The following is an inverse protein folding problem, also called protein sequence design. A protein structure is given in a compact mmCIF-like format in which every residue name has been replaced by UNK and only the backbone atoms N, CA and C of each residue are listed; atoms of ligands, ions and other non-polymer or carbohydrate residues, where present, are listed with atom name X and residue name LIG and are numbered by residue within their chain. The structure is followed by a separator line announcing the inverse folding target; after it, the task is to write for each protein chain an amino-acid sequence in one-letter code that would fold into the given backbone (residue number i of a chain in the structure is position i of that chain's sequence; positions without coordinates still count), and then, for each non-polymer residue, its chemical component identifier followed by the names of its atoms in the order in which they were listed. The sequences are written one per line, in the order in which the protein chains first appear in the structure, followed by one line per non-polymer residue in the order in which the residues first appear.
data_IF_645326199372
#
_entry.id   IF_645326199372
#
_cell.length_a   1.000
_cell.length_b   1.000
_cell.length_c   1.000
_cell.angle_alpha   90.00
_cell.angle_beta   90.00
_cell.angle_gamma   90.00
#
_symmetry.space_group_name_H-M   'P 1'
#
loop_
_entity.id
_entity.type
_entity.pdbx_description
1 polymer ?
#
# COMPACT_ATOMS: atom_id res chain seq x y z
N UNK A 1 -6.29 10.83 9.67
CA UNK A 1 -7.28 10.88 10.14
C UNK A 1 -8.28 9.74 9.26
N UNK A 2 -8.84 9.95 8.62
CA UNK A 2 -9.86 9.40 7.39
C UNK A 2 -9.57 7.88 7.64
N UNK A 3 -7.98 7.67 7.08
CA UNK A 3 -7.78 5.74 7.09
C UNK A 3 -8.22 5.07 8.42
N UNK A 4 -7.85 6.49 9.63
CA UNK A 4 -7.98 5.15 10.98
C UNK A 4 -9.18 5.18 11.35
N UNK A 5 -10.44 6.14 10.92
CA UNK A 5 -11.98 6.19 11.21
C UNK A 5 -12.56 4.92 10.70
N UNK A 6 -11.88 4.73 8.88
CA UNK A 6 -12.16 3.52 8.29
C UNK A 6 -12.14 2.31 9.08
N UNK A 7 -10.59 2.02 9.88
CA UNK A 7 -10.14 1.05 10.48
C UNK A 7 -10.05 0.74 11.98
N UNK A 8 -11.28 1.52 12.29
CA UNK A 8 -11.81 1.29 13.47
C UNK A 8 -11.81 0.28 14.24
N UNK A 9 -12.15 -0.80 13.68
CA UNK A 9 -12.61 -1.62 13.96
C UNK A 9 -10.97 -2.45 13.56
N UNK A 10 -10.19 -2.25 13.22
CA UNK A 10 -8.62 -2.71 13.89
C UNK A 10 -7.84 -2.66 14.91
N UNK A 11 -7.30 -4.01 15.90
CA UNK A 11 -7.09 -4.07 17.04
C UNK A 11 -5.89 -3.04 16.90
N UNK A 12 -5.28 -2.73 15.96
CA UNK A 12 -3.97 -1.35 15.87
C UNK A 12 -4.09 -0.97 14.58
N UNK A 13 -2.95 0.16 14.41
CA UNK A 13 -2.50 0.61 13.36
C UNK A 13 -0.71 0.54 12.94
N UNK A 14 -0.57 0.48 12.38
CA UNK A 14 1.02 0.05 11.20
C UNK A 14 1.68 1.53 10.95
N UNK A 15 2.59 2.06 11.18
CA UNK A 15 3.00 3.25 10.65
C UNK A 15 4.59 3.40 10.59
N UNK A 16 5.17 3.95 9.59
CA UNK A 16 6.50 4.50 9.51
C UNK A 16 6.89 5.80 9.83
N UNK A 17 6.13 6.88 9.95
CA UNK A 17 6.37 7.96 10.59
C UNK A 17 5.99 8.30 11.33
N UNK A 18 6.45 8.65 12.83
CA UNK A 18 6.68 9.23 13.85
C UNK A 18 5.04 10.48 14.20
N UNK A 19 5.91 11.58 13.24
CA UNK A 19 4.49 12.47 13.11
C UNK A 19 3.21 11.92 13.08
N UNK A 20 2.96 11.39 11.73
CA UNK A 20 1.85 10.54 11.53
C UNK A 20 1.08 9.71 13.14
N UNK A 21 2.01 9.00 13.52
CA UNK A 21 1.48 8.44 14.98
C UNK A 21 1.06 9.51 15.64
N UNK A 22 1.92 10.30 16.12
CA UNK A 22 1.52 11.33 16.83
C UNK A 22 0.31 12.48 16.46
N UNK A 23 -0.48 12.80 15.33
CA UNK A 23 -1.37 13.01 14.67
C UNK A 23 -2.65 12.08 15.22
N UNK A 24 -2.09 11.13 14.68
CA UNK A 24 -3.20 10.08 15.14
C UNK A 24 -3.35 10.22 16.83
N UNK A 25 -2.72 10.21 17.71
CA UNK A 25 -2.84 10.60 19.12
C UNK A 25 -3.81 11.66 19.05
N UNK A 26 -3.25 13.07 18.82
CA UNK A 26 -4.09 14.28 19.00
C UNK A 26 -5.55 14.09 18.22
N UNK A 27 -5.64 12.93 17.09
CA UNK A 27 -7.21 13.20 16.83
C UNK A 27 -7.90 11.80 17.27
N UNK A 28 -7.57 11.48 18.72
CA UNK A 28 -8.07 10.52 19.45
C UNK A 28 -8.02 9.13 19.28
N UNK A 29 -7.29 8.59 18.29
CA UNK A 29 -6.83 7.01 18.83
C UNK A 29 -6.40 6.64 19.74
N UNK A 30 -6.75 5.81 20.26
CA UNK A 30 -6.43 5.24 21.61
C UNK A 30 -6.02 3.47 21.53
N UNK A 31 -5.73 3.09 20.49
CA UNK A 31 -5.53 1.33 20.11
C UNK A 31 -4.30 1.49 19.86
N UNK A 32 -3.27 0.32 20.00
CA UNK A 32 -1.82 0.57 19.66
C UNK A 32 -1.53 1.14 18.21
N UNK A 33 -0.46 1.27 18.30
CA UNK A 33 0.14 1.91 17.29
C UNK A 33 1.48 1.23 17.06
N UNK A 34 2.30 1.14 16.15
CA UNK A 34 3.55 0.11 15.71
C UNK A 34 4.35 1.12 14.31
N UNK A 35 5.32 1.16 15.38
CA UNK A 35 6.48 1.69 14.23
C UNK A 35 7.14 0.65 13.31
N UNK A 36 6.80 0.36 11.99
CA UNK A 36 7.63 -0.51 11.26
C UNK A 36 9.04 -0.40 10.91
N UNK A 37 9.58 0.83 10.95
CA UNK A 37 10.76 0.97 10.68
C UNK A 37 11.41 0.93 11.98
N UNK A 38 10.82 1.04 13.21
CA UNK A 38 11.22 1.23 14.96
C UNK A 38 11.81 2.68 14.87
N UNK A 39 13.05 2.57 15.61
CA UNK A 39 13.46 4.27 15.74
C UNK A 39 14.56 4.45 15.20
N UNK A 40 14.95 5.66 14.54
CA UNK A 40 16.13 6.01 14.32
C UNK A 40 17.37 6.43 14.91
N UNK A 41 16.68 7.10 15.59
CA UNK A 41 17.77 7.31 17.05
C UNK A 41 17.35 7.48 18.08
N UNK A 42 17.82 7.84 19.45
CA UNK A 42 17.50 7.67 21.07
C UNK A 42 16.39 8.47 20.87
N UNK A 43 16.15 9.90 20.49
CA UNK A 43 14.26 10.63 20.83
C UNK A 43 13.50 10.07 20.15
N UNK A 44 13.55 8.88 19.25
CA UNK A 44 11.99 8.34 18.86
C UNK A 44 11.86 7.29 19.84
N UNK A 45 13.04 6.73 20.62
CA UNK A 45 12.88 5.43 21.45
C UNK A 45 11.37 6.13 22.93
N UNK A 46 12.14 7.66 22.86
CA UNK A 46 11.66 8.68 24.27
C UNK A 46 10.59 9.11 23.68
N UNK A 47 10.09 8.97 22.11
CA UNK A 47 8.79 9.66 21.74
C UNK A 47 7.96 8.47 22.19
N UNK A 48 8.36 7.30 21.62
CA UNK A 48 7.71 6.25 21.25
C UNK A 48 6.90 5.88 22.98
N UNK A 49 7.88 5.72 24.15
CA UNK A 49 7.46 5.96 25.41
C UNK A 49 6.31 6.65 25.55
N UNK A 50 6.62 7.95 25.43
CA UNK A 50 5.78 9.31 25.65
C UNK A 50 4.28 9.14 25.05
N UNK A 51 4.54 8.72 23.80
CA UNK A 51 3.10 8.61 22.96
C UNK A 51 2.61 7.02 22.71
N UNK A 52 3.22 5.84 23.47
CA UNK A 52 2.66 4.82 23.73
C UNK A 52 2.52 4.27 22.47
N UNK A 53 3.96 4.29 21.94
CA UNK A 53 3.98 3.46 20.25
C UNK A 53 4.60 1.84 20.61
N UNK A 54 4.17 1.09 19.71
CA UNK A 54 5.16 -0.13 19.92
C UNK A 54 6.31 0.04 18.46
N UNK A 55 7.96 -0.55 18.92
CA UNK A 55 8.78 -0.39 17.95
C UNK A 55 8.72 -1.99 17.50
N UNK A 56 9.23 -1.86 16.21
CA UNK A 56 9.87 -2.89 15.77
C UNK A 56 11.64 -2.54 15.87
N UNK A 57 11.62 -3.46 16.02
CA UNK A 57 13.67 -3.95 16.82
C UNK A 57 14.34 -5.14 15.47
N UNK A 58 15.14 -4.23 14.81
CA UNK A 58 16.14 -5.19 13.76
C UNK A 58 16.62 -4.90 13.46
N UNK A 59 17.64 -4.34 14.44
CA UNK A 59 19.23 -3.96 14.45
C UNK A 59 19.77 -3.92 16.13
N UNK A 60 20.97 -4.31 16.27
CA UNK A 60 21.77 -3.99 17.58
C UNK A 60 21.17 -2.65 18.14
N UNK A 61 21.70 -1.36 17.11
CA UNK A 61 21.71 -0.11 18.12
C UNK A 61 20.56 0.21 18.55
N UNK A 62 19.16 -0.41 18.08
CA UNK A 62 18.15 -0.37 18.19
C UNK A 62 17.63 -1.05 20.20
N UNK A 63 18.32 -1.97 20.04
CA UNK A 63 18.30 -2.85 21.51
C UNK A 63 19.28 -1.15 22.82
N UNK A 64 20.82 -1.03 22.10
CA UNK A 64 21.17 -0.47 22.97
C UNK A 64 20.67 0.91 23.31
N UNK A 65 19.84 1.54 22.23
CA UNK A 65 19.25 2.77 22.54
C UNK A 65 17.87 2.47 24.18
N UNK A 66 17.56 0.83 23.66
CA UNK A 66 16.22 0.83 25.26
C UNK A 66 17.21 0.14 25.50
N UNK A 67 18.38 -0.11 25.87
CA UNK A 67 19.16 -0.49 27.49
C UNK A 67 19.55 1.10 28.20
N UNK A 68 19.90 1.84 27.13
CA UNK A 68 20.63 3.34 27.68
C UNK A 68 19.80 4.07 28.28
N UNK A 69 18.28 4.31 27.50
CA UNK A 69 17.47 5.08 28.17
C UNK A 69 16.68 4.47 29.24
N UNK A 70 16.00 5.15 30.50
CA UNK A 70 14.94 4.71 30.68
C UNK A 70 13.81 5.40 30.50
N UNK A 71 12.82 4.78 29.50
CA UNK A 71 11.93 5.57 29.06
C UNK A 71 10.32 5.64 30.45
N UNK A 72 10.06 6.88 29.73
CA UNK A 72 9.03 6.97 31.09
C UNK A 72 7.76 5.74 31.36
N UNK A 73 7.78 5.33 30.05
CA UNK A 73 6.99 4.27 30.45
C UNK A 73 7.16 2.75 29.25
N UNK A 74 7.43 1.55 29.88
CA UNK A 74 7.80 0.39 29.12
C UNK A 74 7.44 0.57 27.66
N UNK A 75 7.77 -0.35 26.72
CA UNK A 75 7.36 -0.05 25.41
C UNK A 75 7.35 -1.55 24.55
N UNK A 76 6.08 -1.49 23.75
CA UNK A 76 5.72 -2.85 23.28
C UNK A 76 7.04 -3.18 21.93
N UNK A 77 7.90 -3.81 21.99
CA UNK A 77 8.32 -4.28 20.72
C UNK A 77 7.95 -5.27 20.14
N UNK A 78 8.32 -5.63 18.40
CA UNK A 78 7.97 -6.15 17.91
C UNK A 78 9.51 -6.78 16.90
N UNK A 79 10.00 -7.65 17.64
CA UNK A 79 11.65 -7.97 17.53
C UNK A 79 11.35 -8.80 15.95
N UNK A 80 12.43 -8.19 14.98
CA UNK A 80 12.14 -8.66 13.99
C UNK A 80 13.02 -9.64 13.12
N UNK A 81 12.68 -11.03 12.42
CA UNK A 81 13.44 -11.84 12.21
C UNK A 81 13.72 -11.99 10.77
N UNK A 82 15.01 -11.98 9.75
CA UNK A 82 15.22 -11.19 8.39
C UNK A 82 15.38 -13.21 8.23
N UNK A 83 13.78 -13.79 7.32
CA UNK A 83 13.90 -14.68 7.57
C UNK A 83 14.04 -15.07 5.90
N UNK A 84 14.27 -13.98 5.18
CA UNK A 84 15.00 -14.15 3.57
C UNK A 84 14.78 -13.35 2.84
N UNK A 85 13.93 -12.32 3.18
CA UNK A 85 13.89 -10.86 2.27
C UNK A 85 15.05 -10.02 2.35
N UNK A 86 15.43 -10.16 2.88
CA UNK A 86 17.13 -9.41 2.78
C UNK A 86 17.07 -7.89 3.03
N UNK A 87 16.25 -7.33 3.74
CA UNK A 87 15.49 -5.79 3.88
C UNK A 87 15.58 -4.94 5.28
N UNK A 88 14.70 -5.99 6.35
CA UNK A 88 15.63 -5.98 7.86
C UNK A 88 15.07 -6.89 8.43
N UNK A 89 15.80 -6.73 10.22
CA UNK A 89 15.86 -7.71 11.01
C UNK A 89 17.01 -8.68 11.19
N UNK A 90 17.15 -9.02 12.19
CA UNK A 90 18.53 -10.42 12.85
C UNK A 90 18.01 -11.43 12.28
N UNK A 91 19.45 -11.83 11.68
CA UNK A 91 20.19 -13.26 11.64
C UNK A 91 19.48 -14.35 12.93
N UNK A 92 19.53 -15.41 12.19
CA UNK A 92 19.17 -16.42 13.22
C UNK A 92 19.84 -16.68 14.51
N UNK A 93 20.86 -16.69 14.59
CA UNK A 93 21.44 -16.69 15.83
C UNK A 93 21.39 -15.35 16.60
N UNK A 94 21.38 -14.30 15.84
CA UNK A 94 21.54 -12.60 16.16
C UNK A 94 20.00 -12.21 16.77
N UNK A 95 19.16 -13.06 16.16
CA UNK A 95 17.74 -12.63 16.49
C UNK A 95 17.68 -13.41 18.10
N UNK A 96 18.19 -14.79 18.55
CA UNK A 96 17.91 -15.24 19.61
C UNK A 96 18.56 -14.28 20.74
N UNK A 97 19.64 -14.18 20.74
CA UNK A 97 20.77 -12.82 21.54
C UNK A 97 19.62 -12.00 21.60
N UNK A 98 19.00 -11.36 20.69
CA UNK A 98 18.28 -9.86 20.88
C UNK A 98 17.28 -10.32 21.71
N UNK A 99 16.42 -11.31 21.49
CA UNK A 99 15.49 -11.99 22.11
C UNK A 99 15.78 -12.14 23.45
N UNK A 100 16.54 -12.40 24.05
CA UNK A 100 17.57 -13.04 25.05
C UNK A 100 17.90 -11.28 26.02
N UNK A 101 18.19 -10.39 25.18
CA UNK A 101 18.47 -9.02 25.46
C UNK A 101 17.04 -8.29 26.11
N UNK A 102 16.69 -8.17 25.44
CA UNK A 102 15.13 -7.14 25.35
C UNK A 102 14.30 -7.93 26.46
N UNK A 103 14.21 -8.91 26.46
CA UNK A 103 13.20 -9.72 27.38
C UNK A 103 13.91 -9.39 29.50
N UNK A 104 15.58 -8.95 29.11
CA UNK A 104 15.97 -8.82 30.70
C UNK A 104 15.86 -7.10 30.90
N UNK A 105 14.99 -6.17 30.07
CA UNK A 105 14.91 -4.73 30.01
C UNK A 105 13.64 -4.59 30.94
N UNK A 106 13.74 -3.58 31.62
CA UNK A 106 12.07 -3.20 32.54
C UNK A 106 11.70 -2.14 31.58
N UNK A 107 12.51 -1.21 30.28
CA UNK A 107 12.22 -0.87 29.65
C UNK A 107 10.91 -0.98 28.23
N UNK A 108 11.12 -2.57 28.45
CA UNK A 108 10.14 -3.59 27.26
C UNK A 108 9.11 -4.34 27.92
N UNK A 109 7.69 -3.79 27.65
CA UNK A 109 6.49 -4.58 28.78
C UNK A 109 6.37 -5.74 27.77
N UNK A 110 6.34 -6.07 26.11
CA UNK A 110 5.95 -6.92 25.52
C UNK A 110 6.94 -7.43 24.42
N UNK A 111 7.33 -8.48 24.06
CA UNK A 111 7.99 -9.02 23.22
C UNK A 111 7.36 -9.60 21.98
N UNK A 112 7.01 -9.13 20.59
CA UNK A 112 6.20 -9.83 19.52
C UNK A 112 7.17 -10.18 18.88
N UNK A 113 7.47 -12.02 18.30
CA UNK A 113 8.22 -12.36 17.06
C UNK A 113 7.38 -11.62 15.48
N UNK A 114 8.35 -11.17 14.81
CA UNK A 114 7.80 -11.08 13.80
C UNK A 114 8.53 -11.47 12.63
N UNK A 115 7.98 -11.52 10.76
CA UNK A 115 8.56 -11.63 10.07
C UNK A 115 7.70 -10.69 9.00
N UNK A 116 8.84 -10.80 7.68
CA UNK A 116 8.12 -10.38 6.66
C UNK A 116 8.14 -11.74 5.12
N UNK A 117 7.04 -12.50 5.03
CA UNK A 117 7.16 -12.59 3.49
C UNK A 117 7.39 -12.17 2.50
N UNK A 118 8.71 -12.49 1.34
CA UNK A 118 8.24 -11.82 0.17
C UNK A 118 7.66 -12.11 -0.87
N UNK A 119 7.37 -13.39 -0.93
CA UNK A 119 7.01 -14.20 -2.09
C UNK A 119 5.79 -14.98 -1.41
N UNK A 120 4.88 -14.25 -0.85
CA UNK A 120 3.68 -15.13 -0.04
C UNK A 120 2.60 -14.90 -1.03
N UNK A 121 2.83 -14.25 -2.35
CA UNK A 121 1.57 -14.40 -3.27
C UNK A 121 1.84 -15.35 -4.39
N UNK A 122 3.20 -16.40 -4.38
CA UNK A 122 3.66 -17.38 -4.68
C UNK A 122 3.23 -18.27 -4.10
N UNK A 123 2.86 -19.63 -5.10
CA UNK A 123 2.70 -20.73 -4.37
C UNK A 123 4.03 -21.46 -3.62
N UNK A 124 3.91 -21.70 -2.17
CA UNK A 124 5.05 -22.54 -1.72
C UNK A 124 5.95 -21.55 -1.33
N UNK A 125 5.71 -20.18 -1.66
CA UNK A 125 7.19 -19.25 -1.87
C UNK A 125 7.20 -18.59 -0.27
N UNK A 126 6.20 -18.93 0.25
CA UNK A 126 6.36 -18.55 1.82
C UNK A 126 7.05 -20.07 2.80
N UNK A 127 7.37 -20.76 2.49
CA UNK A 127 7.57 -22.27 3.26
C UNK A 127 8.95 -22.24 4.29
N UNK A 128 9.84 -21.92 2.90
CA UNK A 128 11.26 -21.15 3.57
C UNK A 128 11.30 -20.61 4.65
N UNK A 129 10.62 -19.42 4.13
CA UNK A 129 11.06 -17.82 5.07
C UNK A 129 10.19 -18.65 6.58
N UNK A 130 8.86 -19.31 6.27
CA UNK A 130 8.22 -19.68 7.74
C UNK A 130 9.29 -20.97 8.44
N UNK A 131 9.71 -21.46 7.55
CA UNK A 131 10.75 -22.80 8.54
C UNK A 131 12.00 -21.88 8.89
N UNK A 132 12.14 -21.26 8.56
CA UNK A 132 13.23 -20.45 8.90
C UNK A 132 12.75 -19.73 10.04
N UNK A 133 11.77 -19.03 10.17
CA UNK A 133 11.08 -17.91 11.16
C UNK A 133 10.92 -19.28 12.59
N UNK A 134 9.97 -20.80 12.42
CA UNK A 134 9.85 -21.62 12.98
C UNK A 134 11.12 -21.92 13.75
N UNK A 135 12.14 -22.01 13.29
CA UNK A 135 13.68 -23.10 13.87
C UNK A 135 13.88 -21.64 14.62
N UNK A 136 14.34 -20.07 14.37
CA UNK A 136 14.47 -19.62 15.40
C UNK A 136 13.84 -18.91 16.36
N UNK A 137 12.40 -18.77 16.29
CA UNK A 137 11.57 -18.91 17.35
C UNK A 137 11.13 -19.59 18.14
N UNK A 138 11.82 -21.22 18.18
CA UNK A 138 11.48 -22.30 18.88
C UNK A 138 12.12 -21.96 19.98
N UNK A 139 10.60 -22.43 21.04
CA UNK A 139 10.88 -22.31 22.66
C UNK A 139 10.85 -20.88 23.13
N UNK A 140 11.02 -20.06 22.31
CA UNK A 140 10.83 -18.81 22.77
C UNK A 140 9.21 -18.14 22.90
N UNK A 141 8.60 -18.03 24.34
CA UNK A 141 7.80 -17.66 25.38
C UNK A 141 7.48 -16.37 24.66
N UNK A 142 6.88 -16.19 23.35
CA UNK A 142 6.40 -14.41 22.99
C UNK A 142 5.20 -15.05 21.68
N UNK A 143 4.26 -13.92 21.54
CA UNK A 143 2.91 -13.74 20.07
C UNK A 143 4.14 -14.15 19.16
N UNK A 144 3.28 -14.09 18.09
CA UNK A 144 3.78 -14.01 16.62
C UNK A 144 2.79 -13.09 15.83
N UNK A 145 3.70 -12.16 14.93
CA UNK A 145 3.05 -11.63 13.82
C UNK A 145 3.67 -12.14 12.17
N UNK A 146 3.55 -12.50 11.16
CA UNK A 146 3.57 -12.95 10.60
C UNK A 146 3.28 -12.43 9.13
N UNK A 147 1.90 -12.65 8.95
CA UNK A 147 1.35 -12.50 7.39
C UNK A 147 0.94 -11.15 7.04
N UNK A 148 1.57 -10.75 5.62
CA UNK A 148 1.16 -9.56 5.21
C UNK A 148 -0.36 -9.45 4.12
N UNK A 149 -0.23 -8.67 3.69
CA UNK A 149 -1.92 -9.35 2.86
C UNK A 149 -2.04 -10.32 1.87
N UNK A 150 -0.97 -11.10 1.31
CA UNK A 150 -0.98 -11.71 0.70
C UNK A 150 -1.37 -13.32 1.55
N UNK A 151 0.02 -13.44 2.20
CA UNK A 151 -0.57 -14.20 3.47
C UNK A 151 -1.91 -14.13 4.22
N UNK A 152 -2.16 -13.11 4.36
CA UNK A 152 -4.16 -13.52 5.38
C UNK A 152 -4.47 -13.93 4.55
N UNK A 153 -4.86 -14.04 3.16
CA UNK A 153 -5.28 -14.33 2.20
C UNK A 153 -4.88 -16.05 1.84
N UNK A 154 -4.03 -16.35 1.65
CA UNK A 154 -3.83 -17.79 0.94
C UNK A 154 -2.63 -18.79 1.98
N UNK A 155 -2.37 -17.99 3.41
CA UNK A 155 -1.46 -18.74 4.14
C UNK A 155 -2.41 -18.77 5.60
N UNK A 156 -3.53 -19.57 6.06
CA UNK A 156 -4.10 -19.96 7.20
C UNK A 156 -3.07 -19.78 8.57
N UNK A 157 -2.56 -20.83 8.27
CA UNK A 157 -1.48 -21.02 9.49
C UNK A 157 -0.64 -20.07 9.67
N UNK A 158 -0.23 -19.37 8.47
CA UNK A 158 0.76 -17.82 8.61
C UNK A 158 0.32 -16.97 9.60
N UNK A 159 -1.25 -16.91 10.08
CA UNK A 159 -2.12 -15.71 10.53
C UNK A 159 -1.27 -15.39 11.87
N UNK A 160 -0.94 -16.67 12.79
CA UNK A 160 -0.45 -16.82 13.80
C UNK A 160 -1.30 -15.80 15.28
N UNK A 161 -0.77 -15.02 15.94
CA UNK A 161 -1.54 -14.26 16.76
C UNK A 161 -1.71 -12.93 15.97
N UNK A 162 -1.25 -12.24 15.39
CA UNK A 162 -1.50 -10.97 14.82
C UNK A 162 -1.40 -10.90 12.92
N UNK A 163 -2.11 -10.85 12.49
CA UNK A 163 -1.60 -10.48 10.81
C UNK A 163 -1.61 -8.82 10.57
N UNK A 164 -1.06 -8.40 9.49
CA UNK A 164 -0.69 -6.79 8.88
C UNK A 164 -1.10 -6.84 7.85
N UNK A 165 -2.30 -6.97 7.10
CA UNK A 165 -3.07 -6.15 6.17
C UNK A 165 -2.50 -4.98 6.13
N UNK A 166 -2.20 -4.86 4.43
CA UNK A 166 -2.03 -3.40 3.88
C UNK A 166 -3.08 -2.92 2.49
N UNK A 167 -2.49 -3.42 1.23
CA UNK A 167 -3.28 -3.40 0.43
C UNK A 167 -4.47 -3.78 0.15
N UNK A 168 -4.66 -4.95 0.30
CA UNK A 168 -6.22 -5.42 0.88
C UNK A 168 -7.15 -4.90 1.12
N UNK A 169 -6.48 -3.99 2.57
CA UNK A 169 -7.64 -3.05 3.11
C UNK A 169 -8.03 -2.19 2.45
N UNK A 170 -7.09 -1.82 1.19
CA UNK A 170 -7.75 -0.48 0.29
C UNK A 170 -8.13 -0.60 -1.13
N UNK A 171 -8.39 -2.09 -1.04
CA UNK A 171 -9.03 -2.80 -2.29
C UNK A 171 -8.48 -3.64 -3.38
N UNK A 172 -6.68 -3.37 -2.98
CA UNK A 172 -5.70 -3.72 -4.55
C UNK A 172 -5.66 -5.15 -3.98
N UNK A 173 -5.27 -5.97 -4.72
CA UNK A 173 -4.73 -7.37 -4.99
C UNK A 173 -3.41 -7.20 -4.57
N UNK A 174 -3.55 -8.06 -3.34
CA UNK A 174 -1.53 -8.79 -3.23
C UNK A 174 -1.23 -9.62 -4.13
N UNK A 175 -1.67 -10.30 -5.00
CA UNK A 175 -1.77 -11.16 -5.92
C UNK A 175 -1.68 -11.26 -7.37
N UNK A 176 -0.32 -10.93 -7.86
CA UNK A 176 -0.05 -10.26 -9.49
C UNK A 176 -1.20 -10.72 -10.27
N UNK A 177 -1.84 -11.75 -10.94
CA UNK A 177 -2.62 -11.25 -11.65
C UNK A 177 -3.54 -11.75 -11.65
N UNK A 178 -4.33 -11.73 -9.86
CA UNK A 178 -5.36 -12.15 -9.87
C UNK A 178 -6.68 -10.56 -9.26
N UNK A 179 -7.73 -10.77 -9.87
CA UNK A 179 -8.44 -9.34 -9.71
C UNK A 179 -8.81 -9.68 -8.57
N UNK A 180 -8.56 -8.52 -7.71
CA UNK A 180 -9.11 -7.90 -6.74
C UNK A 180 -10.56 -8.46 -6.18
N UNK A 181 -11.89 -8.15 -6.74
CA UNK A 181 -12.79 -8.42 -6.41
C UNK A 181 -13.42 -9.92 -6.61
N UNK A 182 -12.36 -11.22 -7.13
CA UNK A 182 -12.62 -12.18 -7.08
C UNK A 182 -11.88 -12.70 -5.37
N UNK A 183 -11.73 -12.08 -4.52
CA UNK A 183 -10.77 -12.26 -3.58
C UNK A 183 -11.84 -11.80 -2.60
N UNK A 184 -13.46 -11.07 -3.23
CA UNK A 184 -14.24 -10.25 -2.35
C UNK A 184 -14.02 -9.09 -1.81
N UNK A 185 -12.10 -8.08 -1.99
CA UNK A 185 -11.92 -7.07 -2.22
C UNK A 185 -12.66 -6.17 -2.54
N UNK A 186 -12.54 -4.16 -2.21
CA UNK A 186 -13.75 -3.73 -3.09
C UNK A 186 -12.63 -2.36 -2.89
N UNK A 187 -12.53 -1.35 -4.23
CA UNK A 187 -11.70 -0.52 -3.49
C UNK A 187 -12.25 0.71 -2.71
N UNK A 188 -11.39 1.22 -2.36
CA UNK A 188 -11.70 2.33 -1.22
C UNK A 188 -11.17 3.84 -1.75
N UNK A 189 -11.04 3.89 -2.94
CA UNK A 189 -10.23 5.13 -3.75
C UNK A 189 -10.13 4.97 -5.32
N UNK A 190 -11.18 5.77 -5.45
CA UNK A 190 -11.36 6.49 -7.07
C UNK A 190 -10.38 7.18 -7.28
N UNK A 191 -9.78 7.67 -8.54
CA UNK A 191 -9.55 8.51 -9.57
C UNK A 191 -10.39 8.71 -10.19
N UNK A 192 -10.83 10.11 -10.24
CA UNK A 192 -11.99 10.84 -11.23
C UNK A 192 -11.48 12.11 -11.89
N UNK A 193 -11.77 11.82 -13.20
CA UNK A 193 -11.69 13.33 -14.05
C UNK A 193 -13.01 13.47 -15.10
N UNK A 194 -12.84 14.48 -15.82
CA UNK A 194 -13.49 14.66 -16.94
C UNK A 194 -13.00 14.97 -18.18
N UNK A 195 -13.77 14.75 -19.21
CA UNK A 195 -13.10 15.00 -20.55
C UNK A 195 -13.58 16.60 -20.86
N UNK A 196 -12.35 17.19 -21.35
CA UNK A 196 -12.00 18.85 -21.53
C UNK A 196 -12.76 19.57 -22.40
N UNK A 197 -11.98 18.36 -23.80
CA UNK A 197 -12.24 18.40 -25.11
C UNK A 197 -12.43 16.99 -26.09
N UNK A 198 -13.13 16.66 -27.04
CA UNK A 198 -13.36 16.04 -28.13
C UNK A 198 -12.65 16.38 -29.20
N UNK A 199 -11.86 15.57 -29.94
CA UNK A 199 -11.02 15.53 -30.86
C UNK A 199 -11.58 14.64 -31.87
N UNK A 200 -12.11 14.90 -32.85
CA UNK A 200 -11.90 14.01 -34.60
C UNK A 200 -10.59 14.17 -35.35
N UNK A 201 -10.01 12.72 -35.51
CA UNK A 201 -8.96 12.31 -35.86
C UNK A 201 -9.37 11.74 -37.47
N UNK A 202 -8.68 12.05 -38.61
CA UNK A 202 -8.47 11.15 -39.73
C UNK A 202 -7.90 10.25 -39.65
N UNK A 203 -7.98 9.07 -40.44
CA UNK A 203 -6.18 8.19 -40.77
C UNK A 203 -5.10 9.07 -41.09
N UNK A 204 -4.30 8.60 -40.37
CA UNK A 204 -3.02 8.92 -40.30
C UNK A 204 -2.61 10.41 -39.27
N UNK A 205 -3.55 10.58 -38.66
CA UNK A 205 -2.90 11.82 -37.47
C UNK A 205 -2.54 11.00 -36.51
N UNK A 206 -1.54 11.82 -35.78
CA UNK A 206 -1.00 11.46 -34.42
C UNK A 206 -1.36 11.96 -33.46
N UNK A 207 -1.15 11.13 -32.54
CA UNK A 207 -2.05 11.97 -31.05
C UNK A 207 -0.83 11.72 -30.08
N UNK A 208 -0.42 13.18 -29.38
CA UNK A 208 0.38 13.28 -28.24
C UNK A 208 1.80 13.27 -28.37
N UNK A 209 3.07 13.36 -27.79
CA UNK A 209 4.11 13.32 -27.71
C UNK A 209 4.72 12.62 -27.92
N UNK A 210 5.22 12.62 -29.32
CA UNK A 210 6.37 11.24 -30.08
C UNK A 210 5.50 10.43 -31.07
N UNK A 211 4.17 11.02 -31.26
CA UNK A 211 3.38 10.33 -32.02
C UNK A 211 3.46 9.15 -32.27
N UNK A 212 3.39 8.30 -30.98
CA UNK A 212 3.44 6.55 -30.63
C UNK A 212 1.89 6.17 -31.19
N UNK A 213 1.42 7.05 -30.90
CA UNK A 213 -0.04 6.63 -31.61
C UNK A 213 -0.45 7.69 -33.08
N UNK A 214 -1.21 6.23 -33.79
CA UNK A 214 -1.36 7.28 -35.25
C UNK A 214 -2.88 6.40 -35.44
N UNK A 215 -4.00 7.06 -35.87
CA UNK A 215 -4.94 6.91 -36.54
C UNK A 215 -5.21 5.91 -37.53
N UNK A 216 -5.73 4.71 -37.46
CA UNK A 216 -5.77 4.22 -38.34
C UNK A 216 -7.44 3.99 -39.57
N UNK A 217 -7.93 4.89 -39.03
CA UNK A 217 -9.16 5.09 -39.66
C UNK A 217 -9.67 7.19 -39.09
N UNK A 218 -10.86 7.42 -39.49
CA UNK A 218 -11.26 8.30 -38.53
C UNK A 218 -12.29 8.18 -37.63
N UNK A 219 -11.41 8.55 -36.06
CA UNK A 219 -11.91 8.01 -34.64
C UNK A 219 -12.10 9.10 -33.84
N UNK A 220 -12.98 9.50 -32.87
CA UNK A 220 -13.11 10.42 -31.72
C UNK A 220 -12.06 10.14 -30.87
N UNK A 221 -11.49 10.64 -30.15
CA UNK A 221 -10.67 10.44 -29.01
C UNK A 221 -11.51 11.68 -28.04
N UNK A 222 -11.36 11.31 -26.64
CA UNK A 222 -11.45 11.91 -25.54
C UNK A 222 -10.07 12.92 -24.88
N UNK A 223 -9.87 14.28 -24.45
CA UNK A 223 -8.52 14.93 -23.67
C UNK A 223 -9.46 15.06 -21.94
N UNK A 224 -8.65 13.78 -21.53
CA UNK A 224 -8.86 14.22 -19.91
C UNK A 224 -7.98 15.12 -19.26
N UNK A 225 -8.94 15.70 -18.46
CA UNK A 225 -7.98 16.52 -17.27
C UNK A 225 -7.38 15.98 -16.16
N UNK A 226 -5.95 14.64 -16.57
CA UNK A 226 -5.36 13.95 -15.94
C UNK A 226 -4.30 14.40 -15.88
N UNK A 227 -3.11 14.14 -15.82
CA UNK A 227 -1.52 13.83 -16.07
C UNK A 227 -0.79 12.80 -15.08
N UNK A 228 0.33 13.16 -15.67
CA UNK A 228 1.72 11.88 -14.50
C UNK A 228 1.86 13.09 -13.56
N UNK A 229 1.26 14.18 -13.75
CA UNK A 229 1.48 15.35 -12.57
C UNK A 229 0.55 15.44 -11.13
N UNK A 230 -0.50 14.48 -11.50
CA UNK A 230 -1.27 14.03 -10.49
C UNK A 230 -1.48 12.96 -10.31
N UNK A 231 -0.33 11.93 -10.42
CA UNK A 231 0.28 10.58 -10.26
C UNK A 231 -0.28 10.05 -11.18
N UNK A 232 -0.92 9.65 -12.28
CA UNK A 232 -1.02 8.97 -13.37
C UNK A 232 0.11 8.84 -13.74
N UNK A 233 0.40 7.31 -14.25
CA UNK A 233 1.46 6.68 -14.67
C UNK A 233 2.09 7.48 -16.25
N UNK A 234 2.78 8.11 -16.17
CA UNK A 234 3.29 8.48 -17.37
C UNK A 234 3.81 7.36 -18.47
N UNK A 235 4.14 6.43 -18.27
CA UNK A 235 4.47 4.76 -18.55
C UNK A 235 3.37 4.00 -19.17
N UNK A 236 2.08 4.49 -18.76
CA UNK A 236 1.36 3.63 -18.54
C UNK A 236 0.86 3.82 -20.75
N UNK A 237 0.99 2.13 -21.48
CA UNK A 237 0.79 2.37 -22.56
C UNK A 237 -0.13 2.84 -23.03
N UNK A 238 -0.81 3.24 -24.35
CA UNK A 238 -2.03 3.14 -25.20
C UNK A 238 -2.68 1.91 -24.93
N UNK A 239 -3.74 1.96 -24.79
CA UNK A 239 -5.20 0.57 -24.32
C UNK A 239 -5.07 0.05 -22.94
N UNK A 240 -3.95 1.31 -22.32
CA UNK A 240 -4.52 1.13 -20.65
C UNK A 240 -5.79 1.35 -19.97
N UNK A 241 -6.88 0.74 -19.46
CA UNK A 241 -7.91 0.71 -19.29
C UNK A 241 -8.57 2.31 -18.07
N UNK A 242 -10.01 2.82 -18.99
CA UNK A 242 -10.09 3.84 -18.48
C UNK A 242 -11.63 3.87 -18.77
N UNK A 243 -12.69 4.49 -17.75
CA UNK A 243 -14.32 4.53 -18.14
C UNK A 243 -14.52 5.76 -18.69
N UNK A 244 -15.36 5.75 -19.06
CA UNK A 244 -15.38 7.20 -19.71
C UNK A 244 -17.62 6.91 -19.51
N UNK A 245 -18.19 7.93 -19.21
CA UNK A 245 -19.72 7.52 -18.55
C UNK A 245 -19.76 6.56 -18.27
N UNK A 246 -18.90 5.76 -17.80
CA UNK A 246 -19.03 3.91 -17.09
C UNK A 246 -19.25 2.94 -18.25
N UNK A 247 -18.55 3.76 -19.33
CA UNK A 247 -18.25 2.64 -20.42
C UNK A 247 -16.72 2.06 -20.43
N UNK A 248 -15.86 1.21 -20.52
CA UNK A 248 -14.74 0.69 -20.39
C UNK A 248 -14.14 0.64 -21.81
N UNK A 249 -13.17 1.86 -21.74
CA UNK A 249 -12.15 1.75 -23.10
C UNK A 249 -10.94 2.20 -22.87
N UNK A 250 -10.00 2.46 -23.40
CA UNK A 250 -8.85 2.78 -23.70
C UNK A 250 -8.13 3.97 -23.15
N UNK A 251 -6.76 4.29 -22.91
CA UNK A 251 -5.92 5.46 -23.17
C UNK A 251 -5.47 5.63 -24.61
N UNK A 252 -5.07 6.28 -25.48
CA UNK A 252 -3.97 6.87 -26.51
C UNK A 252 -3.36 7.36 -26.67
N UNK A 253 -2.37 6.86 -26.91
CA UNK A 253 -0.70 7.79 -26.99
C UNK A 253 -0.23 8.19 -25.78
N UNK A 254 0.34 9.19 -25.55
CA UNK A 254 1.55 9.06 -24.55
C UNK A 254 0.54 9.82 -23.51
N UNK A 255 0.83 9.55 -21.94
CA UNK A 255 0.53 10.26 -21.02
C UNK A 255 1.08 11.57 -20.87
N UNK A 256 0.60 12.72 -21.06
CA UNK A 256 1.08 13.94 -20.96
C UNK A 256 1.41 14.90 -19.14
N UNK A 257 1.68 15.99 -19.07
CA UNK A 257 1.74 16.42 -17.51
C UNK A 257 0.77 16.51 -16.92
N UNK A 258 -0.55 16.95 -17.82
CA UNK A 258 -1.82 17.21 -16.96
C UNK A 258 -3.02 17.00 -17.90
N UNK A 259 -2.57 15.68 -18.50
CA UNK A 259 -3.89 15.72 -19.80
C UNK A 259 -3.21 14.16 -20.23
N UNK A 260 -4.34 13.09 -20.30
CA UNK A 260 -4.26 12.35 -21.27
C UNK A 260 -5.24 11.87 -22.34
N UNK A 261 -5.22 11.56 -23.19
CA UNK A 261 -6.30 11.33 -24.59
C UNK A 261 -7.02 9.97 -24.25
N UNK A 262 -8.21 9.36 -24.06
CA UNK A 262 -8.83 8.10 -24.58
C UNK A 262 -9.52 7.75 -25.96
N UNK A 263 -9.99 6.66 -25.80
CA UNK A 263 -10.64 6.34 -27.48
C UNK A 263 -12.30 6.61 -26.81
N UNK A 264 -12.85 7.16 -27.87
CA UNK A 264 -14.27 7.69 -27.89
C UNK A 264 -15.22 6.65 -28.41
N UNK A 265 -14.43 6.15 -29.48
CA UNK A 265 -14.84 4.85 -30.03
C UNK A 265 -16.44 3.74 -29.32
N UNK A 266 -15.88 3.71 -27.98
CA UNK A 266 -17.16 2.67 -27.44
C UNK A 266 -18.12 3.62 -26.88
N UNK A 267 -18.17 4.77 -26.64
CA UNK A 267 -18.79 6.22 -26.19
C UNK A 267 -19.10 7.25 -27.03
N UNK A 268 -20.02 7.03 -27.99
CA UNK A 268 -20.59 7.87 -28.77
C UNK A 268 -21.15 9.35 -28.40
N UNK A 269 -21.66 8.80 -26.95
CA UNK A 269 -22.56 10.12 -26.72
C UNK A 269 -21.47 11.28 -25.98
N UNK A 270 -20.18 10.39 -25.59
CA UNK A 270 -18.81 11.41 -25.08
C UNK A 270 -18.89 12.77 -25.46
N UNK A 271 -18.95 14.06 -24.34
CA UNK A 271 -18.84 15.34 -24.87
C UNK A 271 -17.71 15.49 -23.65
N UNK A 272 -17.18 17.15 -24.28
CA UNK A 272 -16.83 18.25 -22.70
C UNK A 272 -17.64 17.93 -21.44
N UNK A 273 -17.05 17.62 -20.43
CA UNK A 273 -17.82 17.52 -18.82
C UNK A 273 -18.24 16.07 -18.55
N UNK A 274 -18.47 14.95 -19.73
CA UNK A 274 -18.27 13.69 -19.47
C UNK A 274 -17.51 13.26 -18.47
N UNK A 275 -18.22 12.54 -16.96
CA UNK A 275 -16.55 11.66 -16.01
C UNK A 275 -16.14 10.48 -16.62
N UNK A 276 -14.58 10.50 -16.03
CA UNK A 276 -13.87 9.83 -16.49
C UNK A 276 -13.42 9.14 -15.13
N UNK A 277 -13.59 7.85 -14.85
CA UNK A 277 -13.20 7.07 -14.26
C UNK A 277 -11.78 6.69 -14.47
N UNK A 278 -10.23 6.79 -14.23
CA UNK A 278 -9.12 6.34 -14.02
C UNK A 278 -8.63 4.92 -13.42
N UNK A 279 -9.22 5.15 -12.21
CA UNK A 279 -9.63 3.78 -11.21
C UNK A 279 -10.56 3.23 -10.02
N UNK A 280 -11.25 2.72 -9.90
CA UNK A 280 -12.33 2.76 -9.13
C UNK A 280 -13.20 2.08 -9.28
N UNK A 281 -14.24 1.63 -9.42
CA UNK A 281 -15.30 0.38 -8.95
C UNK A 281 -15.23 0.10 -10.62
N UNK A 282 -15.41 0.49 -11.41
CA UNK A 282 -15.27 0.07 -12.71
C UNK A 282 -14.09 -0.34 -13.22
N UNK A 283 -12.88 0.67 -13.30
CA UNK A 283 -11.35 -0.10 -13.86
C UNK A 283 -10.61 -0.04 -12.52
N UNK A 284 -10.90 -1.63 -12.16
CA UNK A 284 -9.65 -2.07 -11.01
C UNK A 284 -7.92 -1.14 -10.96
N UNK A 285 -7.70 -1.08 -9.61
CA UNK A 285 -6.68 0.08 -10.04
C UNK A 285 -5.36 -0.88 -10.64
N UNK A 286 -5.95 -2.52 -10.23
CA UNK A 286 -4.63 -3.38 -10.29
C UNK A 286 -4.44 -3.44 -11.70
N UNK A 287 -5.69 -3.08 -12.64
CA UNK A 287 -5.45 -3.24 -14.45
C UNK A 287 -4.86 -2.27 -14.80
N UNK A 288 -4.71 -0.91 -14.12
CA UNK A 288 -3.79 -0.30 -14.61
C UNK A 288 -2.26 -0.13 -14.33
N UNK A 289 -2.11 -1.09 -12.98
CA UNK A 289 -0.80 -0.69 -12.95
C UNK A 289 -0.02 -2.16 -13.51
N UNK A 290 -0.81 -3.05 -13.46
CA UNK A 290 -0.96 -4.13 -14.45
C UNK A 290 -0.03 -3.64 -16.11
N UNK A 291 -0.73 -2.99 -16.84
CA UNK A 291 -0.94 -2.52 -18.00
C UNK A 291 0.49 -1.09 -18.16
N UNK A 292 0.70 -0.76 -17.12
CA UNK A 292 1.91 0.24 -16.35
C UNK A 292 2.69 -0.74 -15.94
N UNK A 293 3.22 -1.98 -16.26
CA UNK A 293 4.24 -2.55 -15.05
C UNK A 293 4.69 -2.28 -13.93
N UNK A 294 3.50 -2.00 -12.88
CA UNK A 294 3.89 -1.96 -11.52
C UNK A 294 2.84 -2.47 -10.75
N UNK A 295 2.43 -2.52 -9.39
CA UNK A 295 1.70 -2.65 -8.44
C UNK A 295 0.59 -1.65 -8.12
N UNK A 296 -0.40 -2.02 -7.77
CA UNK A 296 -1.65 -0.75 -7.17
C UNK A 296 -0.89 -0.23 -5.91
N UNK A 297 -0.18 -0.81 -5.25
CA UNK A 297 0.57 0.26 -3.90
C UNK A 297 1.05 1.68 -4.54
N UNK A 298 1.71 1.48 -5.64
CA UNK A 298 2.17 2.45 -6.53
C UNK A 298 1.53 3.75 -7.21
N UNK A 299 0.68 3.14 -7.26
CA UNK A 299 -0.50 4.38 -7.90
C UNK A 299 -1.42 4.94 -6.75
N UNK A 300 -1.89 4.13 -5.67
CA UNK A 300 -2.61 4.94 -4.30
C UNK A 300 -1.57 5.29 -4.07
N UNK A 301 0.09 5.70 -3.38
CA UNK A 301 0.97 6.35 -3.09
C UNK A 301 1.29 7.71 -3.55
N UNK A 302 0.75 7.25 -5.23
CA UNK A 302 2.04 8.34 -6.38
C UNK A 302 0.97 9.95 -6.23
N UNK A 303 -0.26 9.61 -5.51
CA UNK A 303 -1.57 10.61 -5.81
C UNK A 303 -0.70 12.41 -5.36
N UNK A 304 -0.68 13.08 -6.28
CA UNK A 304 0.14 14.44 -6.24
C UNK A 304 -0.79 15.35 -5.28
N UNK A 305 -0.47 15.65 -4.23
CA UNK A 305 -1.21 16.98 -2.98
C UNK A 305 -2.03 18.08 -3.93
N UNK A 306 -2.09 18.21 -5.54
CA UNK A 306 -2.63 18.96 -6.16
C UNK A 306 -4.09 18.71 -6.82
N UNK A 307 -4.31 16.78 -6.27
CA UNK A 307 -5.28 15.95 -6.45
C UNK A 307 -6.27 16.40 -5.34
N UNK A 308 -7.44 17.04 -5.47
CA UNK A 308 -8.74 17.07 -4.53
C UNK A 308 -8.85 15.85 -3.58
N UNK A 309 -8.65 15.69 -2.09
CA UNK A 309 -9.30 14.31 -2.27
C UNK A 309 -10.98 14.63 -1.35
N UNK A 310 -11.56 13.98 -1.72
CA UNK A 310 -13.11 13.83 -1.39
C UNK A 310 -13.01 12.56 -0.66
N UNK A 311 -13.57 12.75 0.89
CA UNK A 311 -13.83 11.71 1.46
C UNK A 311 -15.86 11.42 1.57
N UNK A 312 -15.81 10.63 0.82
CA UNK A 312 -17.46 9.79 1.37
C UNK A 312 -17.57 8.53 2.30
N UNK A 313 -18.70 9.32 3.27
CA UNK A 313 -18.62 8.14 4.42
C UNK A 313 -19.48 7.46 3.30
N UNK A 314 -19.74 6.01 3.25
CA UNK A 314 -20.81 5.08 3.01
C UNK A 314 -21.84 5.46 4.03
N UNK A 315 -23.21 6.00 3.25
CA UNK A 315 -24.03 5.98 3.56
C UNK A 315 -24.91 4.70 3.97
N UNK A 316 -25.12 4.40 5.53
CA UNK A 316 -25.26 3.20 5.55
C UNK A 316 -26.44 2.42 4.74
N UNK A 317 -26.44 1.26 4.93
CA UNK A 317 -27.59 0.37 3.40
C UNK A 317 -28.85 0.95 4.23
#
# INVERSE_FOLDING_TARGET
ANAARGFAAADGLALVEFDGAGQLRRDGWRGPLLMLEGAFDPGDVEQAARQRLSLVVHEPRQIQWLEALAPPAAIDVFLKLNSGMNRLGFRHDAFREAFARLARLTSVSRITLMTHFANADLAGGADEALGRFEAAAAGLPAVRSLANSAATLLLPDAHADAIRPGVMLYGGTPLGDSDARTLGLRPTMRLESRLIAVQQLEAGDAVGYGSLFRADRPMRIGVVACGYADGYPRHAPGGTPVAVDGVLTGTVGRVAMDMLMVDLEPVPDARPGSPVELWGDTVPIDAVAQASGTIGYELMCALARRVPLRVEDDAAP
#
